data_IF_038232558782
#
_entry.id   IF_038232558782
#
_cell.length_a   1.000
_cell.length_b   1.000
_cell.length_c   1.000
_cell.angle_alpha   90.00
_cell.angle_beta   90.00
_cell.angle_gamma   90.00
#
_symmetry.space_group_name_H-M   'P 1'
#
loop_
_entity.id
_entity.type
_entity.pdbx_description
1 polymer ?
#
# COMPACT_ATOMS: atom_id res chain seq x y z
N UNK A 1 18.35 6.82 -11.92
CA UNK A 1 19.60 7.65 -10.70
C UNK A 1 19.56 6.78 -9.69
N UNK A 2 18.55 5.50 -9.79
CA UNK A 2 19.20 4.61 -8.27
C UNK A 2 18.42 3.13 -8.70
N UNK A 3 18.20 3.01 -10.05
CA UNK A 3 17.52 1.43 -10.85
C UNK A 3 16.59 0.98 -9.64
N UNK A 4 15.67 1.34 -8.95
CA UNK A 4 14.80 0.62 -8.03
C UNK A 4 13.71 0.06 -8.88
N UNK A 5 13.98 -1.17 -9.56
CA UNK A 5 13.03 -2.03 -10.21
C UNK A 5 11.82 -2.48 -9.38
N UNK A 6 11.75 -3.03 -8.08
CA UNK A 6 11.01 -3.31 -7.30
C UNK A 6 10.21 -2.70 -6.03
N UNK A 7 8.81 -2.21 -6.32
CA UNK A 7 8.65 -2.05 -4.76
C UNK A 7 7.66 -3.30 -4.06
N UNK A 8 8.02 -2.88 -2.62
CA UNK A 8 7.35 -4.53 -2.09
C UNK A 8 5.96 -3.81 -0.85
N UNK A 9 5.01 -4.47 -1.06
CA UNK A 9 3.89 -3.63 -0.29
C UNK A 9 3.67 -4.60 0.63
N UNK A 10 3.58 -4.30 2.16
CA UNK A 10 2.90 -5.40 3.12
C UNK A 10 1.88 -5.42 3.48
N UNK A 11 0.59 -6.22 2.95
CA UNK A 11 -0.32 -5.84 3.50
C UNK A 11 -0.95 -7.22 4.63
N UNK A 12 -0.92 -6.28 5.64
CA UNK A 12 -1.13 -7.47 6.79
C UNK A 12 -2.50 -6.78 7.72
N UNK A 13 -2.98 -7.43 8.12
CA UNK A 13 -4.09 -6.91 9.54
C UNK A 13 -3.16 -6.75 10.43
N UNK A 14 -3.80 -5.62 10.74
CA UNK A 14 -3.08 -5.26 12.35
C UNK A 14 -3.82 -5.96 13.50
N UNK A 15 -2.78 -6.37 14.26
CA UNK A 15 -3.59 -6.87 16.00
C UNK A 15 -4.45 -6.24 16.53
N UNK A 16 -5.83 -6.45 16.88
CA UNK A 16 -6.68 -5.42 17.64
C UNK A 16 -7.45 -4.64 17.19
N UNK A 17 -7.12 -4.59 15.70
CA UNK A 17 -7.92 -3.33 14.44
C UNK A 17 -8.44 -4.59 13.93
N UNK A 18 -10.10 -4.53 13.84
CA UNK A 18 -11.11 -5.17 13.31
C UNK A 18 -11.32 -4.25 11.70
N UNK A 19 -11.33 -4.79 10.77
CA UNK A 19 -11.52 -4.34 9.52
C UNK A 19 -12.65 -5.39 8.83
N UNK A 20 -13.29 -5.00 7.76
CA UNK A 20 -14.21 -5.97 6.86
C UNK A 20 -13.71 -7.55 6.76
N UNK A 21 -12.20 -7.21 6.34
CA UNK A 21 -11.54 -8.73 6.40
C UNK A 21 -10.27 -8.77 7.51
N UNK A 22 -10.84 -9.78 8.65
CA UNK A 22 -9.29 -9.68 9.36
C UNK A 22 -8.24 -10.61 9.10
N UNK A 23 -7.22 -10.99 9.94
CA UNK A 23 -6.24 -12.08 9.31
C UNK A 23 -5.60 -12.19 8.12
N UNK A 24 -5.40 -10.96 7.18
CA UNK A 24 -4.60 -10.51 5.82
C UNK A 24 -3.35 -10.30 6.44
N UNK A 25 -2.51 -11.46 5.27
CA UNK A 25 -1.61 -11.39 5.13
C UNK A 25 -0.84 -11.53 4.01
N UNK A 26 -0.70 -10.48 2.63
CA UNK A 26 -0.41 -10.55 1.30
C UNK A 26 0.32 -9.42 1.23
N UNK A 27 1.45 -9.94 -0.12
CA UNK A 27 2.57 -9.11 0.00
C UNK A 27 2.39 -8.41 -2.04
N UNK A 28 1.86 -7.40 -2.08
CA UNK A 28 2.60 -6.99 -3.21
C UNK A 28 3.85 -6.45 -3.72
N UNK A 29 4.33 -6.94 -4.88
CA UNK A 29 5.09 -7.10 -5.80
C UNK A 29 5.41 -6.35 -7.11
N UNK A 30 5.59 -4.89 -7.34
CA UNK A 30 5.01 -4.07 -8.58
C UNK A 30 6.33 -3.66 -8.89
N UNK A 31 6.71 -3.76 -9.98
CA UNK A 31 7.57 -3.50 -10.99
C UNK A 31 7.38 -1.93 -11.25
N UNK A 32 8.52 -0.85 -10.98
CA UNK A 32 8.39 0.40 -11.08
C UNK A 32 9.91 1.09 -12.18
N UNK A 33 10.50 0.34 -12.70
CA UNK A 33 11.06 0.69 -14.01
C UNK A 33 10.77 1.12 -15.13
N UNK A 34 9.39 0.06 -15.54
CA UNK A 34 9.50 0.83 -17.25
C UNK A 34 7.21 0.83 -16.56
N UNK A 35 7.01 1.86 -17.93
CA UNK A 35 5.68 2.11 -18.02
C UNK A 35 5.27 3.06 -17.79
N UNK A 36 4.40 3.81 -16.83
CA UNK A 36 3.90 5.27 -16.81
C UNK A 36 5.67 5.91 -16.54
N UNK A 37 6.20 5.49 -15.94
CA UNK A 37 7.74 6.32 -15.32
C UNK A 37 8.83 6.50 -16.93
N UNK A 38 8.38 6.38 -17.70
CA UNK A 38 9.08 6.24 -18.76
C UNK A 38 8.37 6.93 -19.96
N UNK A 39 7.05 7.46 -19.53
CA UNK A 39 6.42 8.23 -20.57
C UNK A 39 7.09 9.42 -21.21
N UNK A 40 7.47 9.56 -22.01
CA UNK A 40 7.72 10.43 -23.31
C UNK A 40 6.64 11.04 -23.91
N UNK A 41 6.12 12.18 -23.01
CA UNK A 41 5.23 13.22 -23.30
C UNK A 41 5.16 13.99 -24.65
N UNK A 42 4.86 13.42 -25.93
CA UNK A 42 4.48 14.01 -27.05
C UNK A 42 3.48 14.98 -26.89
N UNK A 43 3.61 16.49 -26.70
CA UNK A 43 2.58 17.08 -27.26
C UNK A 43 2.28 17.49 -28.82
N UNK A 44 1.69 16.81 -29.28
CA UNK A 44 0.61 16.61 -30.38
C UNK A 44 0.02 17.56 -30.51
N UNK A 45 0.53 18.69 -30.83
CA UNK A 45 -0.27 20.27 -31.03
C UNK A 45 -1.36 20.00 -31.93
N UNK A 46 -2.55 20.41 -30.74
CA UNK A 46 -4.08 20.12 -31.20
C UNK A 46 -4.45 20.41 -32.56
N UNK A 47 -4.38 19.01 -32.92
CA UNK A 47 -5.40 18.58 -33.97
C UNK A 47 -6.85 18.46 -32.76
N UNK A 48 -7.61 19.24 -33.96
CA UNK A 48 -8.81 19.11 -33.81
C UNK A 48 -9.69 17.66 -33.93
N UNK A 49 -9.98 16.91 -33.19
CA UNK A 49 -10.68 15.62 -33.32
C UNK A 49 -11.85 16.80 -33.77
N UNK A 50 -12.15 16.24 -34.73
CA UNK A 50 -13.63 16.33 -35.12
C UNK A 50 -14.94 15.88 -34.71
N UNK A 51 -14.63 14.69 -34.29
CA UNK A 51 -15.32 13.65 -33.40
C UNK A 51 -15.75 14.07 -32.09
N UNK A 52 -15.44 14.98 -31.61
CA UNK A 52 -15.68 15.43 -29.80
C UNK A 52 -17.16 16.39 -30.08
N UNK A 53 -18.08 15.71 -29.48
CA UNK A 53 -19.37 16.96 -29.82
C UNK A 53 -18.97 18.10 -28.56
N UNK A 54 -19.23 18.93 -29.01
CA UNK A 54 -19.19 20.31 -28.22
C UNK A 54 -20.49 20.22 -26.90
N UNK A 55 -20.29 20.32 -25.87
CA UNK A 55 -21.07 20.14 -24.74
C UNK A 55 -21.81 21.54 -24.52
N UNK A 56 -23.17 21.45 -24.88
CA UNK A 56 -23.81 22.42 -24.78
C UNK A 56 -24.77 22.26 -23.27
N UNK A 57 -24.09 23.96 -22.74
CA UNK A 57 -24.45 23.92 -21.74
C UNK A 57 -25.92 24.05 -21.52
N UNK A 58 -26.64 22.78 -20.83
CA UNK A 58 -28.10 22.68 -20.21
C UNK A 58 -29.01 21.83 -20.28
N UNK A 59 -28.28 20.01 -20.44
CA UNK A 59 -28.52 19.08 -19.92
C UNK A 59 -27.87 17.81 -19.26
N UNK A 60 -28.60 17.54 -17.83
CA UNK A 60 -27.30 17.19 -17.18
C UNK A 60 -27.35 15.49 -17.54
N UNK A 61 -26.37 15.32 -18.25
CA UNK A 61 -25.77 14.02 -18.83
C UNK A 61 -24.67 13.07 -18.50
N UNK A 62 -24.06 12.39 -17.62
CA UNK A 62 -23.36 11.91 -17.50
C UNK A 62 -22.43 11.32 -18.88
N UNK A 63 -20.97 11.90 -18.62
CA UNK A 63 -20.49 11.60 -19.69
C UNK A 63 -19.42 10.34 -20.16
N UNK A 64 -19.71 9.55 -21.41
CA UNK A 64 -19.52 8.75 -21.96
C UNK A 64 -18.33 7.58 -21.31
N UNK A 65 -18.85 6.64 -20.80
CA UNK A 65 -17.53 6.00 -20.45
C UNK A 65 -16.46 6.10 -21.57
N UNK A 66 -15.13 6.08 -21.38
CA UNK A 66 -14.11 5.59 -22.22
C UNK A 66 -13.70 4.06 -22.31
N UNK A 67 -13.92 3.48 -23.39
CA UNK A 67 -13.52 2.04 -23.95
C UNK A 67 -12.72 1.85 -22.68
N UNK A 68 -12.80 1.17 -22.07
CA UNK A 68 -11.63 0.36 -21.10
C UNK A 68 -10.82 -0.40 -21.87
N UNK A 69 -9.41 -0.04 -22.12
CA UNK A 69 -8.43 -0.99 -23.08
C UNK A 69 -8.39 -2.65 -22.26
N UNK A 70 -8.58 -3.94 -22.92
CA UNK A 70 -8.63 -5.16 -22.38
C UNK A 70 -6.99 -5.23 -21.55
N UNK A 71 -7.03 -5.37 -20.20
CA UNK A 71 -5.94 -5.75 -19.28
C UNK A 71 -5.11 -6.51 -20.40
N UNK A 72 -3.76 -5.85 -20.62
CA UNK A 72 -2.72 -6.93 -20.83
C UNK A 72 -2.32 -7.64 -20.32
N UNK A 73 -2.02 -9.24 -20.96
CA UNK A 73 -1.92 -10.62 -19.52
C UNK A 73 -0.37 -10.60 -18.93
N UNK A 74 -0.07 -9.27 -18.14
CA UNK A 74 1.29 -9.63 -17.24
C UNK A 74 1.09 -9.52 -15.52
N UNK A 75 -0.21 -9.15 -15.35
CA UNK A 75 -0.86 -9.58 -13.78
C UNK A 75 -0.83 -11.19 -13.67
N UNK A 76 0.06 -11.34 -12.61
CA UNK A 76 0.42 -13.15 -11.69
C UNK A 76 0.12 -13.23 -10.15
N UNK A 77 -0.98 -13.92 -9.95
CA UNK A 77 -0.98 -14.59 -8.82
C UNK A 77 -0.43 -15.28 -8.08
N UNK A 78 0.46 -15.41 -7.02
CA UNK A 78 1.14 -16.88 -6.30
C UNK A 78 0.48 -17.32 -4.90
N UNK A 79 -0.31 -18.72 -4.12
CA UNK A 79 -0.83 -18.63 -3.84
C UNK A 79 -0.44 -19.99 -2.83
N UNK A 80 -0.80 -20.39 -1.53
CA UNK A 80 -0.28 -21.37 -0.37
C UNK A 80 0.27 -22.31 -0.69
N UNK A 81 1.51 -22.62 -0.61
CA UNK A 81 1.92 -24.38 -0.79
C UNK A 81 0.74 -25.07 -0.10
N UNK A 82 -0.15 -25.61 -0.44
CA UNK A 82 -1.41 -27.12 -0.04
C UNK A 82 -2.43 -26.57 -0.75
N UNK A 83 -2.28 -25.48 -1.48
CA UNK A 83 -3.85 -25.26 -2.61
C UNK A 83 -2.80 -25.63 -4.02
N UNK A 84 -3.30 -26.13 -5.40
CA UNK A 84 -2.85 -26.09 -6.50
C UNK A 84 -2.52 -24.69 -6.66
N UNK A 85 -1.26 -24.26 -6.73
CA UNK A 85 -0.64 -23.48 -7.37
C UNK A 85 -0.33 -23.37 -8.54
N UNK A 86 -2.11 -22.89 -8.87
CA UNK A 86 -2.31 -22.07 -10.25
C UNK A 86 -1.89 -20.97 -10.60
N UNK A 87 -0.85 -20.69 -11.23
CA UNK A 87 -0.18 -19.23 -12.08
C UNK A 87 -1.52 -19.41 -12.76
N UNK A 88 -2.68 -18.76 -12.12
CA UNK A 88 -3.73 -18.22 -12.77
C UNK A 88 -3.93 -16.58 -13.26
N UNK A 89 -3.82 -16.64 -14.65
CA UNK A 89 -4.26 -15.30 -15.30
C UNK A 89 -5.70 -14.70 -14.78
N UNK A 90 -6.14 -14.66 -13.83
CA UNK A 90 -7.48 -13.94 -13.41
C UNK A 90 -7.88 -12.95 -13.82
N UNK A 91 -9.13 -12.30 -15.02
CA UNK A 91 -9.07 -11.02 -14.91
C UNK A 91 -9.33 -10.39 -14.00
N UNK A 92 -8.63 -9.55 -13.68
CA UNK A 92 -8.57 -7.72 -12.79
C UNK A 92 -8.69 -8.72 -10.80
N UNK A 93 -7.38 -8.77 -10.59
CA UNK A 93 -7.20 -8.73 -9.49
C UNK A 93 -8.02 -7.91 -8.17
N UNK A 94 -8.50 -6.90 -8.67
CA UNK A 94 -9.38 -6.57 -8.08
C UNK A 94 -10.93 -7.26 -7.12
N UNK A 95 -11.61 -7.19 -8.49
CA UNK A 95 -12.59 -7.60 -6.80
C UNK A 95 -13.00 -9.02 -6.54
N UNK A 96 -11.70 -9.27 -7.22
CA UNK A 96 -11.49 -10.69 -6.14
C UNK A 96 -10.72 -10.66 -4.61
N UNK A 97 -9.94 -9.52 -4.98
CA UNK A 97 -9.69 -9.07 -3.40
C UNK A 97 -10.18 -8.70 -2.68
N UNK A 98 -11.35 -7.80 -2.91
CA UNK A 98 -12.17 -7.31 -2.03
C UNK A 98 -13.55 -8.37 -1.93
N UNK A 99 -13.72 -9.43 -2.48
CA UNK A 99 -14.66 -10.15 -2.36
C UNK A 99 -14.01 -11.53 -1.25
N UNK A 100 -12.94 -12.20 -1.60
CA UNK A 100 -12.09 -12.98 -1.26
C UNK A 100 -9.98 -12.73 -1.15
N UNK A 101 -9.98 -12.14 -0.14
CA UNK A 101 -8.32 -11.88 -0.16
C UNK A 101 -7.50 -12.39 0.18
N UNK A 102 -8.35 -13.71 0.88
CA UNK A 102 -7.38 -15.00 1.70
C UNK A 102 -7.29 -15.61 0.42
N UNK A 103 -7.43 -15.91 -0.52
CA UNK A 103 -6.47 -16.95 -1.78
C UNK A 103 -5.20 -16.03 -2.02
N UNK A 104 -4.98 -15.01 -2.19
CA UNK A 104 -3.33 -14.10 -2.31
C UNK A 104 -2.56 -14.33 -1.32
N UNK A 105 -1.38 -14.86 -1.55
CA UNK A 105 -0.60 -14.29 -0.89
C UNK A 105 0.59 -14.27 -1.22
N UNK A 106 0.95 -13.57 -2.71
CA UNK A 106 1.78 -12.89 -3.51
C UNK A 106 1.63 -11.99 -4.55
N UNK A 107 1.26 -11.16 -4.67
CA UNK A 107 0.70 -10.73 -6.43
C UNK A 107 1.84 -10.04 -6.99
N UNK A 108 2.07 -10.05 -8.09
CA UNK A 108 3.22 -9.39 -9.03
C UNK A 108 2.03 -8.67 -9.77
N UNK A 109 2.89 -7.64 -9.98
CA UNK A 109 2.21 -7.21 -10.90
C UNK A 109 2.74 -5.40 -11.98
N UNK A 110 2.79 -4.97 -12.74
CA UNK A 110 3.10 -4.28 -13.73
C UNK A 110 2.44 -2.62 -12.72
N UNK A 111 3.55 -1.79 -13.31
CA UNK A 111 3.54 -0.09 -12.64
C UNK A 111 1.94 0.05 -12.33
N UNK A 112 1.74 0.39 -13.31
CA UNK A 112 0.12 1.40 -13.85
C UNK A 112 -1.25 0.25 -12.87
N UNK A 113 -1.30 -1.08 -13.27
CA UNK A 113 -1.74 -2.22 -11.87
C UNK A 113 -1.68 -2.09 -10.55
N UNK A 114 -0.44 -2.02 -10.13
CA UNK A 114 0.03 -1.98 -9.10
C UNK A 114 -0.13 -0.61 -7.95
N UNK A 115 -0.03 0.70 -7.91
CA UNK A 115 -1.20 1.43 -7.54
C UNK A 115 -2.60 1.62 -7.34
N UNK A 116 -3.27 0.98 -8.22
CA UNK A 116 -4.71 0.19 -7.82
C UNK A 116 -4.97 -0.63 -6.90
N UNK A 117 -3.81 -1.57 -7.34
CA UNK A 117 -3.91 -2.99 -5.98
C UNK A 117 -3.66 -2.17 -4.61
N UNK A 118 -2.60 -1.55 -5.08
CA UNK A 118 -1.68 -0.93 -3.41
C UNK A 118 -2.99 -0.41 -2.68
N UNK A 119 -3.44 0.74 -3.60
CA UNK A 119 -4.86 1.34 -2.33
C UNK A 119 -5.77 0.57 -2.07
N UNK A 120 -5.95 -0.49 -2.82
CA UNK A 120 -7.44 -1.13 -2.59
C UNK A 120 -6.67 -2.21 -1.65
N UNK A 121 -5.92 -2.44 -1.42
CA UNK A 121 -5.38 -3.63 -0.36
C UNK A 121 -5.24 -2.71 0.62
N UNK A 122 -4.60 -1.38 1.09
CA UNK A 122 -4.41 -1.10 1.61
C UNK A 122 -5.70 -0.42 2.64
N UNK A 123 -6.89 -0.36 1.78
CA UNK A 123 -8.20 -0.04 2.43
C UNK A 123 -8.55 -1.29 3.18
N UNK A 124 -8.34 -2.58 2.77
CA UNK A 124 -8.45 -3.86 3.60
C UNK A 124 -7.79 -4.06 4.70
N UNK A 125 -7.24 -3.35 5.42
CA UNK A 125 -5.94 -3.57 6.64
C UNK A 125 -6.06 -2.60 7.42
N UNK A 126 -6.74 -1.13 6.69
CA UNK A 126 -6.94 -0.18 7.55
C UNK A 126 -6.55 1.21 6.98
N UNK A 127 -6.15 1.40 5.87
CA UNK A 127 -5.90 2.43 5.08
C UNK A 127 -4.45 2.74 4.96
N UNK A 128 -4.00 3.64 4.02
CA UNK A 128 -2.72 4.09 3.71
C UNK A 128 -1.42 4.34 5.33
N UNK A 129 -2.18 4.65 6.13
CA UNK A 129 -1.25 5.20 6.88
C UNK A 129 -0.70 3.70 7.82
N UNK A 130 -0.96 2.57 7.61
CA UNK A 130 -0.75 1.35 8.27
C UNK A 130 0.19 0.70 7.65
N UNK A 131 0.25 0.68 6.55
CA UNK A 131 1.18 -0.48 5.11
C UNK A 131 2.46 -0.31 5.03
N UNK A 132 3.47 -0.23 5.54
CA UNK A 132 4.78 -0.40 5.00
C UNK A 132 4.89 -0.58 3.71
N UNK A 133 6.21 0.13 2.93
CA UNK A 133 6.27 -0.12 2.07
C UNK A 133 8.13 -0.16 1.62
N UNK A 134 8.71 -0.45 0.33
CA UNK A 134 10.42 -1.01 0.68
C UNK A 134 10.44 -0.91 -0.90
N UNK A 135 11.57 -0.44 -1.72
CA UNK A 135 11.76 -0.09 -2.92
C UNK A 135 13.10 -1.09 -2.86
N UNK A 136 13.04 -1.26 -4.12
CA UNK A 136 14.62 -2.41 -3.96
C UNK A 136 15.27 -2.02 -5.57
N UNK A 137 16.81 -2.10 -5.33
CA UNK A 137 17.71 -2.27 -6.99
C UNK A 137 18.59 -3.33 -6.47
N UNK A 138 19.65 -3.30 -7.38
CA UNK A 138 20.69 -4.36 -7.39
C UNK A 138 21.54 -3.89 -6.39
N UNK A 139 22.00 -2.63 -6.21
CA UNK A 139 22.96 -1.80 -5.13
C UNK A 139 21.81 -1.37 -3.71
N UNK A 140 20.66 -1.12 -4.34
CA UNK A 140 20.32 0.20 -3.07
C UNK A 140 19.01 -0.18 -2.71
N UNK A 141 18.78 -0.04 -0.79
CA UNK A 141 16.93 -0.02 -0.83
C UNK A 141 16.85 1.05 -0.12
N UNK A 142 15.13 1.71 -0.37
CA UNK A 142 14.50 2.25 0.31
C UNK A 142 13.77 2.09 0.54
N UNK A 143 13.08 2.47 2.35
CA UNK A 143 12.16 2.04 2.89
C UNK A 143 11.26 3.58 2.96
N UNK A 144 10.09 3.54 2.59
CA UNK A 144 8.89 4.23 2.36
C UNK A 144 7.70 3.71 2.83
N UNK A 145 6.66 4.72 2.26
CA UNK A 145 4.91 4.09 2.90
C UNK A 145 4.29 3.13 1.71
N UNK A 146 4.17 2.13 1.79
CA UNK A 146 3.34 1.27 0.69
C UNK A 146 2.13 1.66 0.03
N UNK A 147 1.52 2.59 0.48
CA UNK A 147 0.51 3.04 0.09
C UNK A 147 0.64 4.79 -0.01
N UNK A 148 1.18 5.16 -1.07
CA UNK A 148 1.33 6.67 -1.34
C UNK A 148 -0.05 7.63 -1.74
N UNK A 149 -0.11 8.13 -0.02
CA UNK A 149 -1.45 9.21 -0.19
C UNK A 149 -0.75 10.45 0.52
N UNK A 150 -0.41 11.27 -0.18
CA UNK A 150 -0.04 12.96 0.11
C UNK A 150 -1.30 13.19 1.17
N UNK A 151 -1.17 13.09 2.48
CA UNK A 151 -2.15 13.77 3.36
C UNK A 151 -1.87 15.42 3.87
N UNK A 152 -1.68 15.99 2.71
CA UNK A 152 -1.41 17.44 2.57
C UNK A 152 -1.46 17.78 3.68
N UNK A 153 -3.34 17.73 4.06
CA UNK A 153 -3.87 18.00 5.44
C UNK A 153 -3.00 18.23 6.56
N UNK A 154 -2.46 16.85 6.52
CA UNK A 154 -1.66 16.78 8.43
C UNK A 154 -0.38 18.02 8.32
N UNK A 155 0.31 18.33 6.88
CA UNK A 155 1.58 19.07 7.11
C UNK A 155 1.25 19.52 8.64
N UNK A 156 2.17 20.13 9.23
CA UNK A 156 2.08 20.76 10.57
C UNK A 156 0.93 20.73 11.45
N UNK A 157 -0.15 19.75 11.47
CA UNK A 157 -1.33 19.58 12.55
C UNK A 157 -0.85 18.47 13.38
N UNK A 158 0.01 18.01 13.37
CA UNK A 158 0.32 16.64 14.45
C UNK A 158 -1.12 15.45 14.13
N UNK A 159 -2.04 15.48 13.25
CA UNK A 159 -2.73 14.51 12.95
C UNK A 159 -2.52 12.89 12.12
N UNK A 160 -1.14 13.07 11.74
CA UNK A 160 -0.41 11.91 10.57
C UNK A 160 -0.58 10.78 11.68
N UNK A 161 -0.65 9.47 10.97
CA UNK A 161 -0.54 8.32 11.65
C UNK A 161 0.81 7.93 11.00
N UNK A 162 1.71 7.48 12.42
CA UNK A 162 2.74 7.22 11.95
C UNK A 162 3.04 6.00 11.54
N UNK A 163 2.25 4.73 11.94
CA UNK A 163 2.10 3.50 11.87
C UNK A 163 2.80 2.94 10.63
N UNK A 164 2.65 3.59 9.46
CA UNK A 164 3.06 2.64 8.56
C UNK A 164 4.63 3.22 7.91
N UNK A 165 5.23 4.28 8.60
CA UNK A 165 6.40 4.74 8.79
C UNK A 165 7.65 4.07 9.46
N UNK A 166 7.11 3.80 10.88
CA UNK A 166 7.32 3.11 11.75
C UNK A 166 7.23 1.75 11.81
N UNK A 167 6.88 0.85 10.61
CA UNK A 167 6.83 -0.31 10.29
C UNK A 167 7.96 -0.29 9.46
N UNK A 168 7.90 0.67 8.66
CA UNK A 168 9.02 0.38 7.03
C UNK A 168 10.37 0.93 7.85
N UNK A 169 10.87 1.74 8.90
CA UNK A 169 11.72 1.87 9.77
C UNK A 169 12.14 0.69 10.52
N UNK A 170 11.68 -0.10 10.83
CA UNK A 170 11.48 -1.91 11.31
C UNK A 170 12.37 -2.50 10.07
N UNK A 171 12.06 -2.82 9.31
CA UNK A 171 11.94 -3.39 7.72
C UNK A 171 13.00 -2.82 7.50
N UNK A 172 13.61 -1.67 7.69
CA UNK A 172 14.64 -0.97 6.93
C UNK A 172 16.18 -1.87 8.32
N UNK A 173 15.58 -1.75 9.64
CA UNK A 173 16.73 -2.16 10.10
C UNK A 173 17.12 -3.79 10.74
N UNK A 174 16.07 -4.23 10.00
CA UNK A 174 15.57 -5.83 9.64
C UNK A 174 16.35 -6.39 8.39
N UNK A 175 16.56 -4.91 7.58
CA UNK A 175 17.48 -5.18 6.61
C UNK A 175 19.17 -5.11 7.01
N UNK A 176 19.42 -4.23 7.92
CA UNK A 176 20.94 -3.79 8.28
C UNK A 176 21.16 -4.89 9.31
N UNK A 177 20.36 -6.21 9.65
CA UNK A 177 20.96 -7.34 10.37
C UNK A 177 20.31 -6.58 11.92
N UNK A 178 19.95 -5.82 12.05
CA UNK A 178 19.80 -5.33 13.31
C UNK A 178 18.26 -5.56 13.69
N UNK A 179 18.15 -7.12 13.57
CA UNK A 179 16.47 -7.54 13.85
C UNK A 179 16.05 -7.45 15.37
N UNK A 180 17.13 -7.47 16.37
CA UNK A 180 16.66 -6.94 17.94
C UNK A 180 15.84 -5.63 18.13
N UNK A 181 16.33 -4.49 17.37
CA UNK A 181 15.81 -3.37 16.80
C UNK A 181 14.54 -3.56 16.43
N UNK A 182 14.56 -3.95 15.24
CA UNK A 182 13.37 -4.40 13.98
C UNK A 182 12.35 -4.58 15.05
N UNK A 183 12.78 -5.76 15.50
CA UNK A 183 11.21 -6.68 16.89
C UNK A 183 10.81 -5.71 17.98
N UNK A 184 11.54 -4.70 18.46
CA UNK A 184 11.55 -3.86 19.43
C UNK A 184 10.71 -2.95 19.17
N UNK A 185 10.94 -2.50 17.96
CA UNK A 185 9.65 -1.42 17.27
C UNK A 185 8.48 -1.90 17.01
N UNK A 186 8.53 -2.94 15.69
CA UNK A 186 7.24 -3.58 15.33
C UNK A 186 6.40 -3.76 16.32
N UNK A 187 6.68 -4.78 17.51
CA UNK A 187 6.18 -5.18 18.83
C UNK A 187 5.80 -3.82 19.25
N UNK A 188 6.08 -2.77 19.96
CA UNK A 188 5.57 -2.00 20.36
C UNK A 188 4.56 -0.99 19.77
N UNK A 189 4.91 -0.84 18.11
CA UNK A 189 3.48 -0.32 17.24
C UNK A 189 2.68 -1.42 17.51
N UNK A 190 2.57 -2.98 17.23
CA UNK A 190 1.71 -3.76 17.24
C UNK A 190 0.86 -3.63 18.69
N UNK A 191 1.58 -3.71 19.48
CA UNK A 191 0.67 -3.52 20.77
C UNK A 191 0.01 -2.29 21.71
N UNK A 192 0.89 -1.41 20.79
CA UNK A 192 -0.06 -0.06 21.22
C UNK A 192 -1.46 0.15 20.66
N UNK A 193 -1.33 -0.23 19.11
CA UNK A 193 -2.24 -0.81 18.57
C UNK A 193 -3.28 -1.63 18.80
N UNK A 194 -2.98 -3.09 19.54
CA UNK A 194 -3.78 -3.76 19.85
C UNK A 194 -4.52 -3.42 21.23
N UNK A 195 -3.86 -2.32 21.75
CA UNK A 195 -4.59 -2.24 22.94
C UNK A 195 -5.52 -1.01 23.08
N UNK A 196 -5.47 -0.36 21.82
CA UNK A 196 -6.58 0.04 20.98
C UNK A 196 -6.98 2.01 21.87
N UNK A 197 -6.03 2.22 23.03
CA UNK A 197 -6.41 3.67 23.69
C UNK A 197 -6.06 4.79 23.03
N UNK A 198 -4.69 4.34 21.99
CA UNK A 198 -4.05 5.30 21.18
C UNK A 198 -3.88 5.06 19.58
N UNK A 199 -5.18 5.86 18.81
CA UNK A 199 -5.76 5.59 18.17
C UNK A 199 -5.41 7.31 17.20
N UNK A 200 -4.87 7.11 16.21
CA UNK A 200 -4.99 8.69 15.24
C UNK A 200 -6.23 8.43 14.51
N UNK A 201 -6.91 9.33 13.80
CA UNK A 201 -8.15 9.83 13.49
C UNK A 201 -8.63 8.76 12.36
N UNK A 202 -7.67 8.27 11.47
CA UNK A 202 -7.81 7.35 10.07
C UNK A 202 -8.45 6.06 10.73
N UNK A 203 -7.56 5.12 12.02
CA UNK A 203 -7.96 4.67 12.43
C UNK A 203 -9.12 4.48 13.55
N UNK A 204 -10.05 5.40 13.75
CA UNK A 204 -11.45 5.96 13.91
C UNK A 204 -10.72 6.30 15.85
N UNK A 205 -9.42 6.78 15.78
CA UNK A 205 -9.45 7.47 17.18
C UNK A 205 -9.43 9.27 17.19
N UNK A 206 -8.59 9.51 18.63
CA UNK A 206 -8.71 10.96 18.09
C UNK A 206 -7.31 11.43 18.82
N UNK A 207 -6.23 10.62 18.52
CA UNK A 207 -4.96 10.59 19.47
C UNK A 207 -4.37 11.71 18.47
N UNK A 208 -3.45 12.21 18.55
CA UNK A 208 -2.22 13.03 17.82
C UNK A 208 -0.56 11.97 17.46
N UNK A 209 -0.23 12.30 16.41
CA UNK A 209 0.90 11.92 16.05
C UNK A 209 1.64 11.78 17.19
N UNK A 210 1.91 12.77 18.19
CA UNK A 210 2.89 12.33 19.27
C UNK A 210 2.28 11.78 20.50
N UNK A 211 1.25 12.14 20.08
CA UNK A 211 0.36 11.22 21.66
C UNK A 211 0.81 9.35 21.16
N UNK A 212 0.45 8.98 19.76
CA UNK A 212 0.67 7.78 19.37
C UNK A 212 2.27 7.25 19.36
N UNK A 213 3.24 8.35 19.41
CA UNK A 213 4.81 7.94 19.14
C UNK A 213 4.80 7.53 20.97
N UNK A 214 4.52 9.26 21.62
CA UNK A 214 4.48 8.33 23.04
C UNK A 214 4.11 7.30 23.19
N UNK A 215 3.09 6.97 22.97
CA UNK A 215 2.84 5.66 23.51
C UNK A 215 3.96 4.20 23.29
N UNK A 216 3.97 4.77 21.75
CA UNK A 216 4.97 3.52 21.19
C UNK A 216 6.44 3.73 21.85
N UNK A 217 6.45 4.59 22.61
CA UNK A 217 7.75 4.36 23.43
C UNK A 217 7.61 4.27 24.80
N UNK A 218 6.74 4.13 25.19
CA UNK A 218 6.12 3.99 26.35
C UNK A 218 6.19 2.23 26.64
N UNK A 219 6.01 1.37 25.26
CA UNK A 219 6.24 0.18 25.20
C UNK A 219 7.24 -0.58 24.39
N UNK A 220 8.56 0.42 24.69
CA UNK A 220 9.55 0.09 23.71
C UNK A 220 10.37 -0.57 25.40
N UNK A 221 9.95 -1.71 25.27
CA UNK A 221 10.61 -2.54 26.39
C UNK A 221 11.28 -3.64 25.99
N UNK A 222 12.71 -4.34 26.05
CA UNK A 222 13.23 -5.15 25.81
C UNK A 222 12.49 -6.59 25.90
N UNK A 223 11.63 -7.56 25.22
CA UNK A 223 11.58 -8.63 25.34
C UNK A 223 12.63 -9.74 25.74
N UNK A 224 13.11 -9.22 27.43
CA UNK A 224 14.18 -10.63 27.69
C UNK A 224 13.12 -11.70 27.37
N UNK A 225 13.43 -12.24 26.47
CA UNK A 225 12.69 -13.95 26.57
C UNK A 225 13.46 -14.81 28.07
N UNK A 226 12.46 -15.64 28.43
CA UNK A 226 12.73 -16.73 29.32
C UNK A 226 14.21 -17.18 28.90
#
# INVERSE_FOLDING_TARGET
>A
KLDLFANVVHVKSLPGYQTRHNNLDLVIIREQTEGEYSSLEHEVGAARDPTWPRAVPGQGRSPPALPAQPPSPSAGALGRPGGSAHAGFSPAPCPQLVQNPYQFDVLVMPNLYGNIVDNLAAGLVGGAGVVPGESYSAEYAVFELGARHPFAQAVGRNIANPTAMLLSASNMLRHLNLEFHSNLISDAVKKVIKGGKVRTRDLGGYCTTSDFVKSVIDNLHPHYGP
#
